data_IF_578288827640
#
_entry.id   IF_578288827640
#
_cell.length_a   1.000
_cell.length_b   1.000
_cell.length_c   1.000
_cell.angle_alpha   90.00
_cell.angle_beta   90.00
_cell.angle_gamma   90.00
#
_symmetry.space_group_name_H-M   'P 1'
#
loop_
_entity.id
_entity.type
_entity.pdbx_description
1 polymer ?
#
# COMPACT_ATOMS: atom_id res chain seq x y z
N UNK A 1 8.70 -10.98 -2.34
CA UNK A 1 9.01 -11.63 -1.15
C UNK A 1 10.63 -11.03 -0.57
N UNK A 2 11.40 -11.39 -1.10
CA UNK A 2 12.87 -10.57 -0.93
C UNK A 2 12.71 -9.57 0.43
N UNK A 3 12.28 -8.20 0.23
CA UNK A 3 11.57 -6.91 0.47
C UNK A 3 10.98 -7.52 2.06
N UNK A 4 9.95 -8.25 1.87
CA UNK A 4 8.76 -8.39 3.19
C UNK A 4 9.55 -9.56 4.09
N UNK A 5 9.99 -10.29 3.60
CA UNK A 5 10.96 -11.17 4.67
C UNK A 5 11.70 -11.01 4.97
N UNK A 6 12.46 -10.12 4.87
CA UNK A 6 13.99 -9.11 5.58
C UNK A 6 13.57 -8.82 6.63
N UNK A 7 12.86 -9.04 7.41
CA UNK A 7 12.64 -8.60 8.44
C UNK A 7 12.50 -6.43 8.74
N UNK A 8 11.92 -6.52 7.52
CA UNK A 8 11.17 -5.13 7.55
C UNK A 8 10.24 -4.33 8.63
N UNK A 9 11.37 -4.18 9.43
CA UNK A 9 10.72 -3.25 10.80
C UNK A 9 10.03 -2.16 10.91
N UNK A 10 8.61 -1.99 11.04
CA UNK A 10 7.99 -0.58 11.05
C UNK A 10 6.91 -0.64 9.96
N UNK A 11 6.06 0.36 10.18
CA UNK A 11 4.74 0.06 9.32
C UNK A 11 5.04 1.09 8.24
N UNK A 12 6.09 1.26 8.08
CA UNK A 12 6.40 3.10 7.06
C UNK A 12 6.40 1.84 5.84
N UNK A 13 7.66 0.99 6.22
CA UNK A 13 8.09 0.30 4.59
C UNK A 13 6.82 -0.77 4.21
N UNK A 14 6.04 -1.08 5.15
CA UNK A 14 4.74 -1.90 4.57
C UNK A 14 3.93 -1.21 3.25
N UNK A 15 3.59 -0.42 4.38
CA UNK A 15 2.96 1.12 3.74
C UNK A 15 3.10 1.40 2.49
N UNK A 16 4.28 1.22 2.09
CA UNK A 16 5.43 2.20 0.79
C UNK A 16 5.18 1.16 -0.18
N UNK A 17 5.40 -0.64 0.26
CA UNK A 17 5.56 -1.45 -0.59
C UNK A 17 3.76 -1.99 -0.95
N UNK A 18 2.48 -1.85 -0.03
CA UNK A 18 1.25 -2.23 -0.58
C UNK A 18 1.08 -0.79 -1.76
N UNK A 19 1.58 0.69 -1.26
CA UNK A 19 1.39 1.82 -2.56
C UNK A 19 1.66 1.26 -3.98
N UNK A 20 3.28 0.75 -3.77
CA UNK A 20 3.68 0.11 -4.97
C UNK A 20 3.22 -1.09 -5.59
N UNK A 21 2.63 -2.05 -4.54
CA UNK A 21 1.97 -3.23 -5.60
C UNK A 21 0.58 -3.01 -5.99
N UNK A 22 0.12 -1.79 -5.40
CA UNK A 22 -1.24 -1.47 -5.75
C UNK A 22 -1.40 -0.85 -7.28
N UNK A 23 -0.31 0.11 -7.32
CA UNK A 23 0.21 0.73 -8.94
C UNK A 23 0.53 -0.38 -10.04
N UNK A 24 1.24 -1.51 -9.06
CA UNK A 24 1.87 -2.57 -10.32
C UNK A 24 0.27 -3.08 -10.86
N UNK A 25 -0.16 -3.98 -9.70
CA UNK A 25 -1.90 -4.32 -10.33
C UNK A 25 -2.27 -3.89 -11.35
N UNK A 26 -2.41 -2.82 -10.66
CA UNK A 26 -3.82 -1.61 -11.30
C UNK A 26 -3.13 -1.34 -12.71
N UNK A 27 -1.74 -1.59 -13.35
CA UNK A 27 -1.45 -0.94 -14.63
C UNK A 27 -1.59 -2.35 -14.99
N UNK A 28 -1.60 -3.27 -14.61
CA UNK A 28 -1.61 -4.93 -15.37
C UNK A 28 -3.12 -5.30 -15.23
N UNK A 29 -3.96 -4.90 -14.57
CA UNK A 29 -5.39 -5.03 -14.78
C UNK A 29 -5.79 -4.49 -15.66
N UNK A 30 -5.20 -3.51 -15.97
CA UNK A 30 -5.92 -2.48 -16.82
C UNK A 30 -5.56 -2.57 -18.15
N UNK A 31 -4.64 -3.33 -18.99
CA UNK A 31 -4.46 -3.88 -20.11
C UNK A 31 -5.25 -4.87 -20.37
N UNK A 32 -5.78 -5.80 -19.28
CA UNK A 32 -6.52 -6.85 -19.91
C UNK A 32 -8.36 -6.71 -19.43
N UNK A 33 -8.69 -5.44 -19.06
CA UNK A 33 -9.77 -5.18 -18.54
C UNK A 33 -10.91 -5.15 -19.68
N UNK A 34 -10.21 -5.24 -20.77
CA UNK A 34 -11.20 -4.65 -22.09
C UNK A 34 -11.82 -6.29 -23.13
N UNK A 35 -11.19 -7.12 -22.09
CA UNK A 35 -10.81 -8.38 -22.55
C UNK A 35 -12.07 -9.51 -21.82
N UNK A 36 -12.42 -9.26 -20.57
CA UNK A 36 -13.01 -9.85 -20.08
C UNK A 36 -13.61 -8.88 -18.83
N UNK A 37 -15.03 -9.50 -18.55
CA UNK A 37 -15.97 -8.63 -17.72
C UNK A 37 -15.40 -8.89 -16.44
N UNK A 38 -14.88 -10.11 -16.36
CA UNK A 38 -14.67 -10.13 -14.54
C UNK A 38 -13.33 -9.48 -14.37
N UNK A 39 -12.22 -9.09 -15.20
CA UNK A 39 -11.06 -8.55 -15.06
C UNK A 39 -11.79 -7.05 -14.91
N UNK A 40 -12.84 -6.86 -15.87
CA UNK A 40 -13.16 -5.01 -15.35
C UNK A 40 -13.85 -5.04 -14.34
N UNK A 41 -14.84 -5.93 -13.39
CA UNK A 41 -15.23 -6.00 -12.14
C UNK A 41 -13.79 -5.59 -11.32
N UNK A 42 -12.71 -6.55 -11.19
CA UNK A 42 -11.75 -6.67 -10.30
C UNK A 42 -11.04 -5.51 -10.24
N UNK A 43 -10.84 -4.78 -11.58
CA UNK A 43 -9.78 -3.53 -11.84
C UNK A 43 -10.77 -2.22 -10.87
N UNK A 44 -12.20 -2.56 -11.44
CA UNK A 44 -12.85 -1.28 -10.04
C UNK A 44 -12.47 -1.62 -9.03
N UNK A 45 -13.04 -2.73 -8.15
CA UNK A 45 -12.90 -2.98 -6.97
C UNK A 45 -11.14 -2.58 -6.44
N UNK A 46 -9.95 -3.43 -7.26
CA UNK A 46 -8.95 -2.80 -6.94
C UNK A 46 -8.56 -1.55 -6.67
N UNK A 47 -8.97 -0.73 -7.91
CA UNK A 47 -8.97 0.71 -7.68
C UNK A 47 -9.79 1.42 -6.12
N UNK A 48 -10.97 1.05 -5.83
CA UNK A 48 -11.41 1.02 -4.52
C UNK A 48 -10.60 1.23 -3.85
N UNK A 49 -9.73 -0.29 -3.37
CA UNK A 49 -9.16 -0.23 -2.14
C UNK A 49 -8.10 0.19 -2.23
N UNK A 50 -7.44 0.56 -3.15
CA UNK A 50 -6.42 1.37 -3.19
C UNK A 50 -6.89 2.70 -2.42
N UNK A 51 -7.69 3.05 -2.85
CA UNK A 51 -8.51 4.94 -2.55
C UNK A 51 -8.49 4.96 -0.93
N UNK A 52 -8.84 3.32 -0.39
CA UNK A 52 -9.44 3.43 0.67
C UNK A 52 -8.18 3.35 1.11
N UNK A 53 -7.56 2.21 1.65
CA UNK A 53 -6.10 2.32 1.87
C UNK A 53 -4.96 3.92 1.80
N UNK A 54 -4.99 4.22 0.60
CA UNK A 54 -4.95 5.88 0.34
C UNK A 54 -5.65 6.38 1.59
N UNK A 55 -6.56 6.60 1.64
CA UNK A 55 -7.22 7.62 2.62
C UNK A 55 -6.95 7.30 3.96
N UNK A 56 -6.96 5.81 4.07
CA UNK A 56 -6.49 5.68 5.68
C UNK A 56 -5.17 5.69 6.16
N UNK A 57 -4.28 5.79 4.75
CA UNK A 57 -2.87 5.65 5.50
C UNK A 57 -2.66 7.49 5.57
N UNK A 58 -3.73 8.23 4.45
CA UNK A 58 -3.60 9.69 4.87
C UNK A 58 -4.22 10.36 6.21
N UNK A 59 -4.94 9.88 6.86
CA UNK A 59 -5.23 9.88 8.33
C UNK A 59 -4.37 9.78 9.54
N UNK A 60 -3.81 8.22 9.14
CA UNK A 60 -3.09 8.21 10.66
C UNK A 60 -1.44 9.04 9.82
N UNK A 61 -1.25 9.66 8.85
CA UNK A 61 -0.20 10.92 8.66
C UNK A 61 -0.53 11.94 8.98
N UNK A 62 -2.05 12.35 9.06
CA UNK A 62 -2.35 13.26 9.76
C UNK A 62 -2.02 13.50 11.29
N UNK A 63 -2.21 12.33 11.89
CA UNK A 63 -2.48 12.32 12.85
C UNK A 63 -1.34 12.03 14.01
N UNK A 64 -0.34 11.98 13.39
CA UNK A 64 1.29 11.45 13.67
C UNK A 64 2.24 12.74 13.22
N UNK A 65 1.85 13.22 12.53
CA UNK A 65 2.94 14.03 11.48
C UNK A 65 2.12 15.70 11.94
N UNK A 66 0.97 15.66 12.16
CA UNK A 66 0.52 16.88 13.07
C UNK A 66 0.69 18.47 12.34
N UNK A 67 0.92 17.62 10.63
CA UNK A 67 0.42 19.17 9.38
C UNK A 67 0.07 18.12 7.94
N UNK A 68 -1.45 18.75 7.87
CA UNK A 68 -2.07 17.84 7.14
C UNK A 68 -1.50 18.07 5.25
N UNK A 69 -0.83 19.80 5.38
CA UNK A 69 0.01 19.59 3.90
C UNK A 69 0.75 18.87 3.73
N UNK A 70 2.13 18.58 4.74
CA UNK A 70 3.13 17.41 4.64
C UNK A 70 2.55 16.52 4.78
N UNK A 71 1.16 15.87 5.50
CA UNK A 71 0.72 14.31 5.63
C UNK A 71 0.03 13.88 4.06
N UNK A 72 -0.29 14.91 3.60
CA UNK A 72 -1.19 15.01 2.05
C UNK A 72 -0.35 14.78 0.87
N UNK A 73 0.98 15.19 0.86
CA UNK A 73 2.12 15.67 0.34
C UNK A 73 2.44 14.33 0.17
N UNK A 74 2.57 13.36 0.92
CA UNK A 74 3.37 12.30 1.65
C UNK A 74 1.98 10.97 1.22
N UNK A 75 0.87 11.39 1.50
CA UNK A 75 0.25 10.17 0.98
C UNK A 75 0.03 10.13 -0.31
N UNK A 76 0.27 11.09 -1.07
CA UNK A 76 0.01 10.99 -2.50
C UNK A 76 1.36 10.70 -3.71
N UNK A 77 2.41 11.14 -2.60
CA UNK A 77 3.81 10.48 -3.33
C UNK A 77 4.18 10.14 -2.50
N UNK A 78 4.43 8.34 -2.73
CA UNK A 78 5.21 7.23 -2.39
C UNK A 78 7.06 7.77 -1.99
N UNK A 79 7.08 8.68 -2.99
CA UNK A 79 9.09 9.04 -2.91
C UNK A 79 9.13 10.39 -2.93
N UNK A 80 7.80 11.25 -1.61
CA UNK A 80 8.41 12.04 -1.06
C UNK A 80 9.40 11.83 0.33
N UNK A 81 10.17 12.85 0.34
CA UNK A 81 10.88 12.33 1.02
C UNK A 81 10.87 12.34 2.55
N UNK A 82 9.93 13.22 3.16
CA UNK A 82 9.14 12.50 4.56
C UNK A 82 9.35 11.29 5.13
N UNK A 83 8.97 10.35 3.91
CA UNK A 83 8.98 8.74 4.20
C UNK A 83 10.50 7.93 4.96
N UNK A 84 11.49 8.85 4.31
CA UNK A 84 12.60 8.41 4.64
C UNK A 84 13.21 9.63 6.49
N UNK A 85 12.28 9.79 6.95
CA UNK A 85 12.79 10.11 8.11
C UNK A 85 12.65 8.98 9.07
N UNK A 86 13.69 9.05 9.48
CA UNK A 86 13.88 7.38 10.29
C UNK A 86 13.43 7.34 11.90
N UNK A 87 12.68 8.74 11.92
CA UNK A 87 12.18 8.68 13.13
C UNK A 87 10.14 8.66 12.97
N UNK A 88 9.95 8.47 11.77
CA UNK A 88 8.53 8.30 11.43
C UNK A 88 7.68 6.84 12.08
N UNK A 89 8.27 5.98 11.53
CA UNK A 89 8.14 4.46 12.45
C UNK A 89 8.07 4.70 13.96
N UNK A 90 9.18 5.20 14.73
CA UNK A 90 8.71 5.34 16.17
C UNK A 90 7.74 6.48 16.51
N UNK A 91 7.43 7.34 15.37
CA UNK A 91 6.41 8.29 16.17
C UNK A 91 5.14 7.69 15.33
N UNK A 92 4.81 6.75 14.86
CA UNK A 92 3.49 6.16 14.59
C UNK A 92 3.27 4.67 15.74
N UNK A 93 4.13 4.09 16.19
CA UNK A 93 4.32 3.40 17.44
C UNK A 93 4.12 4.37 18.54
N UNK A 94 4.69 5.43 18.95
CA UNK A 94 4.64 6.42 20.24
C UNK A 94 3.17 7.29 20.37
N UNK A 95 1.96 7.43 19.00
CA UNK A 95 0.99 8.10 19.05
C UNK A 95 0.02 7.15 18.40
N UNK A 96 -0.29 6.16 17.78
CA UNK A 96 -1.13 5.09 17.73
C UNK A 96 -1.18 4.33 18.59
N UNK A 97 -0.33 4.04 19.71
CA UNK A 97 0.05 3.05 21.24
C UNK A 97 -0.94 1.60 20.92
N UNK A 98 -2.16 1.16 21.24
CA UNK A 98 -2.48 0.23 21.02
C UNK A 98 -3.18 0.02 19.26
N UNK A 99 -2.69 0.93 18.85
CA UNK A 99 -3.94 0.46 17.51
C UNK A 99 -2.46 0.40 16.12
N UNK A 100 -1.13 0.61 17.44
CA UNK A 100 -0.01 0.21 16.40
C UNK A 100 -0.26 -0.94 15.52
N UNK A 101 0.21 -1.86 16.66
CA UNK A 101 -0.01 -3.42 15.55
C UNK A 101 -0.89 -4.05 15.30
N UNK A 102 -2.29 -3.57 15.53
CA UNK A 102 -3.40 -3.87 14.64
C UNK A 102 -3.60 -3.17 13.17
N UNK A 103 -2.81 -1.94 13.31
CA UNK A 103 -2.67 -1.54 11.84
C UNK A 103 -1.82 -1.57 11.01
N UNK A 104 -0.52 -2.29 11.49
CA UNK A 104 0.54 -2.90 11.15
C UNK A 104 0.23 -4.19 10.33
N UNK A 105 -0.31 -4.69 11.34
CA UNK A 105 -1.04 -6.24 10.94
C UNK A 105 -2.03 -6.69 9.55
N UNK A 106 -2.89 -5.40 9.62
CA UNK A 106 -3.87 -5.02 8.37
C UNK A 106 -3.14 -4.74 7.26
N UNK A 107 -2.32 -3.64 7.67
CA UNK A 107 -1.57 -3.26 6.54
C UNK A 107 -0.65 -4.25 5.53
N UNK A 108 0.19 -5.25 6.53
CA UNK A 108 0.54 -6.45 6.07
C UNK A 108 -0.12 -7.39 5.39
N UNK A 109 -1.10 -7.58 5.69
CA UNK A 109 -2.40 -8.16 5.33
C UNK A 109 -2.77 -7.68 3.70
N UNK A 110 -2.98 -6.69 3.97
CA UNK A 110 -3.07 -5.97 2.42
C UNK A 110 -2.01 -6.29 1.58
N UNK A 111 -0.74 -5.98 2.05
CA UNK A 111 0.07 -5.83 1.28
C UNK A 111 0.79 -7.23 0.49
N UNK A 112 0.21 -8.37 1.19
CA UNK A 112 0.65 -9.55 0.58
C UNK A 112 -0.69 -9.99 -0.15
N UNK A 113 -2.04 -9.25 0.50
CA UNK A 113 -2.93 -9.61 -0.55
C UNK A 113 -2.70 -8.99 -2.26
N UNK A 114 -2.53 -8.05 -2.33
CA UNK A 114 -2.07 -6.98 -3.44
C UNK A 114 -0.95 -7.77 -4.18
N UNK A 115 0.34 -8.30 -3.50
CA UNK A 115 1.54 -8.66 -4.31
C UNK A 115 0.98 -10.02 -4.47
N UNK A 116 0.05 -10.46 -3.90
CA UNK A 116 -0.39 -12.16 -4.64
C UNK A 116 -1.00 -12.19 -5.98
N UNK A 117 -1.54 -11.12 -5.90
CA UNK A 117 -2.64 -11.07 -7.03
C UNK A 117 -2.08 -10.40 -8.01
N UNK A 118 -0.62 -9.40 -7.98
CA UNK A 118 0.48 -9.42 -9.05
C UNK A 118 1.08 -10.25 -9.18
N UNK A 119 1.49 -11.65 -8.60
CA UNK A 119 1.99 -13.04 -8.82
C UNK A 119 1.00 -13.51 -9.95
N UNK A 120 0.09 -13.63 -9.46
CA UNK A 120 -1.07 -14.30 -9.95
C UNK A 120 -0.88 -13.48 -11.75
N UNK A 121 -1.17 -12.10 -11.99
CA UNK A 121 -1.21 -11.80 -13.24
C UNK A 121 0.16 -12.12 -14.22
N UNK A 122 1.35 -11.68 -13.58
CA UNK A 122 2.54 -12.57 -14.15
C UNK A 122 2.43 -13.61 -14.70
N UNK A 123 2.50 -14.80 -13.72
CA UNK A 123 2.37 -16.34 -14.34
C UNK A 123 0.62 -16.39 -15.29
N UNK A 124 -0.09 -15.62 -15.11
CA UNK A 124 -1.09 -16.14 -16.59
C UNK A 124 -0.20 -14.93 -17.65
N UNK A 125 0.87 -14.14 -17.64
CA UNK A 125 1.25 -13.58 -18.62
C UNK A 125 2.14 -14.07 -19.58
N UNK A 126 3.18 -15.27 -18.94
CA UNK A 126 3.91 -15.65 -19.43
C UNK A 126 3.81 -17.11 -19.53
N UNK A 127 2.51 -17.73 -19.63
CA UNK A 127 1.66 -18.84 -20.16
C UNK A 127 1.17 -18.85 -21.18
N UNK A 128 0.79 -17.51 -21.72
CA UNK A 128 0.16 -17.22 -23.40
C UNK A 128 0.99 -16.33 -24.56
#
# INVERSE_FOLDING_TARGET
MAELALGIVGVVPVVLGAITAYKHVTVKVKLFRHSFKEVKRMYKILRTQRQVFSNECLLWLEFVINDSDVASAMASDPGHEGWNDPRLDSTFQSRLKDNYEPWLEVTKEIAEAVHSIENHLEALATKG
#
